data_IF_825734852666
#
_entry.id   IF_825734852666
#
_cell.length_a   1.000
_cell.length_b   1.000
_cell.length_c   1.000
_cell.angle_alpha   90.00
_cell.angle_beta   90.00
_cell.angle_gamma   90.00
#
_symmetry.space_group_name_H-M   'P 1'
#
loop_
_entity.id
_entity.type
_entity.pdbx_description
1 polymer ?
#
# COMPACT_ATOMS: atom_id res chain seq x y z
N UNK A 1 19.94 7.14 21.63
CA UNK A 1 20.42 6.21 20.46
C UNK A 1 19.54 6.77 19.37
N UNK A 2 19.40 6.26 18.34
CA UNK A 2 18.57 6.72 17.45
C UNK A 2 17.64 5.51 17.38
N UNK A 3 16.60 5.56 17.47
CA UNK A 3 15.57 4.24 17.19
C UNK A 3 15.20 3.84 15.99
N UNK A 4 14.99 2.56 16.37
CA UNK A 4 14.78 1.87 14.90
C UNK A 4 13.56 2.51 14.05
N UNK A 5 13.64 2.95 12.83
CA UNK A 5 12.42 3.18 11.76
C UNK A 5 11.66 2.26 11.20
N UNK A 6 9.98 2.19 11.89
CA UNK A 6 9.58 1.12 11.30
C UNK A 6 7.81 1.33 10.78
N UNK A 7 8.39 1.02 9.21
CA UNK A 7 7.33 0.87 8.72
C UNK A 7 6.57 -0.02 8.63
N UNK A 8 4.83 0.23 8.85
CA UNK A 8 4.12 -0.74 8.35
C UNK A 8 3.43 -0.61 7.07
N UNK A 9 3.97 -1.84 6.26
CA UNK A 9 3.45 -2.81 5.42
C UNK A 9 1.49 -2.79 5.04
N UNK A 10 0.95 -2.00 4.62
CA UNK A 10 -0.47 -2.15 4.22
C UNK A 10 -0.74 -3.25 2.97
N UNK A 11 0.38 -2.39 1.85
CA UNK A 11 0.17 -3.10 1.00
C UNK A 11 -1.09 -3.07 0.17
N UNK A 12 -1.76 -4.67 0.54
CA UNK A 12 -2.86 -4.76 -0.29
C UNK A 12 -4.04 -5.36 0.43
N UNK A 13 -3.33 -5.66 1.80
CA UNK A 13 -4.16 -6.33 3.01
C UNK A 13 -5.83 -5.54 2.97
N UNK A 14 -5.48 -4.15 2.68
CA UNK A 14 -7.15 -3.39 2.60
C UNK A 14 -8.29 -4.50 1.73
N UNK A 15 -8.09 -5.34 1.12
CA UNK A 15 -8.48 -5.88 0.57
C UNK A 15 -9.51 -4.61 -0.98
N UNK A 16 -9.10 -4.57 -1.14
CA UNK A 16 -9.88 -2.78 -1.84
C UNK A 16 -10.96 -1.89 -1.19
N UNK A 17 -10.50 -2.18 -0.04
CA UNK A 17 -11.75 -1.44 1.16
C UNK A 17 -10.67 -0.32 1.89
N UNK A 18 -10.93 0.84 1.40
CA UNK A 18 -10.57 2.45 2.42
C UNK A 18 -10.67 2.43 3.51
N UNK A 19 -11.92 2.23 4.01
CA UNK A 19 -12.06 1.78 5.53
C UNK A 19 -11.59 0.63 6.07
N UNK A 20 -10.82 -0.61 5.36
CA UNK A 20 -10.21 -1.42 6.54
C UNK A 20 -8.88 -0.79 6.04
N UNK A 21 -8.33 -0.42 4.79
CA UNK A 21 -7.01 0.66 4.99
C UNK A 21 -6.81 1.44 6.23
N UNK A 22 -8.01 2.52 6.37
CA UNK A 22 -8.13 3.66 7.36
C UNK A 22 -7.70 2.71 8.79
N UNK A 23 -9.02 1.29 9.27
CA UNK A 23 -8.70 1.02 10.27
C UNK A 23 -7.26 0.20 10.31
N UNK A 24 -6.54 -0.14 9.63
CA UNK A 24 -5.16 -0.92 10.01
C UNK A 24 -4.34 0.22 9.91
N UNK A 25 -4.45 1.63 9.49
CA UNK A 25 -3.59 2.92 10.06
C UNK A 25 -4.10 3.08 11.50
N UNK A 26 -5.47 2.77 11.88
CA UNK A 26 -5.88 3.56 12.86
C UNK A 26 -4.92 2.43 13.93
N UNK A 27 -4.70 1.20 13.87
CA UNK A 27 -4.57 0.41 14.96
C UNK A 27 -2.58 0.25 15.09
N UNK A 28 -2.29 1.00 13.76
CA UNK A 28 -0.35 0.80 13.71
C UNK A 28 -0.34 2.47 14.05
N UNK A 29 -0.99 3.06 14.45
CA UNK A 29 -0.76 4.64 14.59
C UNK A 29 -1.03 4.74 16.71
N UNK A 30 -1.25 3.72 17.38
CA UNK A 30 -1.61 3.38 18.27
C UNK A 30 -0.48 2.56 19.12
N UNK A 31 -0.13 3.12 20.65
CA UNK A 31 1.27 2.07 21.60
C UNK A 31 0.47 0.87 21.65
N UNK A 32 1.01 -0.13 21.69
CA UNK A 32 0.10 -1.48 21.75
C UNK A 32 0.74 -1.97 23.52
N UNK A 33 0.14 -2.59 24.45
CA UNK A 33 0.66 -3.00 25.34
C UNK A 33 0.39 -4.63 25.30
N UNK A 34 1.81 -4.99 25.53
CA UNK A 34 1.94 -6.40 24.82
C UNK A 34 2.00 -7.40 26.46
N UNK A 35 1.05 -8.13 26.67
CA UNK A 35 0.94 -8.42 28.28
C UNK A 35 1.71 -9.96 28.70
N UNK A 36 2.13 -10.69 27.31
CA UNK A 36 2.93 -11.81 27.48
C UNK A 36 4.07 -12.07 27.74
N UNK A 37 4.78 -10.70 27.50
CA UNK A 37 6.14 -10.65 27.61
C UNK A 37 6.04 -9.09 28.37
N UNK A 38 5.04 -7.83 28.55
CA UNK A 38 5.13 -6.98 29.28
C UNK A 38 5.63 -5.90 28.56
N UNK A 39 5.79 -6.39 26.96
CA UNK A 39 6.13 -4.45 26.64
C UNK A 39 5.50 -3.64 26.00
N UNK A 40 5.90 -2.62 26.54
CA UNK A 40 5.38 -1.34 25.46
C UNK A 40 5.97 -1.33 24.60
N UNK A 41 5.20 -1.38 23.16
CA UNK A 41 5.28 -1.20 21.72
C UNK A 41 4.84 -0.08 21.35
N UNK A 42 5.80 0.72 20.83
CA UNK A 42 5.34 1.78 20.17
C UNK A 42 4.80 1.90 18.97
N UNK A 43 3.96 3.36 18.60
CA UNK A 43 3.47 3.23 17.12
C UNK A 43 4.35 3.02 16.54
N UNK A 44 3.95 2.84 15.11
CA UNK A 44 4.73 2.81 13.58
C UNK A 44 5.25 4.22 13.68
N UNK A 45 6.20 4.65 12.87
CA UNK A 45 6.79 5.80 12.31
C UNK A 45 5.84 6.26 10.79
N UNK A 46 5.67 4.99 9.83
CA UNK A 46 4.76 5.27 9.02
C UNK A 46 3.79 3.94 8.66
N UNK A 47 3.38 4.52 7.50
CA UNK A 47 2.59 3.40 6.96
C UNK A 47 2.79 3.16 5.23
N UNK A 48 2.77 2.53 4.88
CA UNK A 48 3.03 1.85 3.36
C UNK A 48 2.10 1.26 2.35
N UNK A 49 1.67 1.98 1.11
CA UNK A 49 0.83 1.36 0.05
C UNK A 49 1.50 1.25 -0.86
N UNK A 50 0.43 0.57 -2.20
CA UNK A 50 1.26 0.41 -3.41
C UNK A 50 0.11 0.79 -4.44
N UNK A 51 0.29 1.39 -5.25
CA UNK A 51 -0.07 1.81 -6.02
C UNK A 51 0.01 0.95 -7.68
N UNK A 52 -0.92 0.67 -8.34
CA UNK A 52 -0.60 -0.45 -9.27
C UNK A 52 -1.56 0.39 -10.26
N UNK A 53 -0.69 0.49 -12.22
CA UNK A 53 -1.78 0.78 -13.12
C UNK A 53 -1.35 -0.56 -14.01
N UNK A 54 -2.90 -1.89 -13.82
CA UNK A 54 -2.45 -2.86 -14.14
C UNK A 54 -2.46 -3.20 -15.74
N UNK A 55 -2.33 -1.81 -16.61
CA UNK A 55 -2.32 -1.90 -18.20
C UNK A 55 -1.24 -1.67 -18.45
N UNK A 56 -0.41 -0.94 -17.64
CA UNK A 56 0.79 -1.23 -17.49
C UNK A 56 1.57 -1.93 -17.42
N UNK A 57 0.94 -3.06 -16.16
CA UNK A 57 1.88 -4.18 -14.93
C UNK A 57 1.98 -5.15 -15.76
N UNK A 58 1.02 -5.37 -16.80
CA UNK A 58 0.22 -6.87 -16.74
C UNK A 58 0.42 -7.14 -18.37
N UNK A 59 0.37 -8.09 -19.12
CA UNK A 59 -0.03 -8.52 -20.55
C UNK A 59 -1.32 -8.80 -20.33
N UNK A 60 -1.87 -9.15 -21.27
CA UNK A 60 -3.42 -9.75 -21.84
C UNK A 60 -3.35 -11.39 -21.63
N UNK A 61 -1.96 -11.70 -21.73
CA UNK A 61 -2.09 -13.13 -21.32
C UNK A 61 -1.95 -13.54 -19.64
N UNK A 62 -1.79 -12.45 -18.66
CA UNK A 62 -1.70 -12.83 -17.33
C UNK A 62 -2.55 -11.92 -16.81
N UNK A 63 -3.31 -11.36 -17.52
CA UNK A 63 -4.92 -10.43 -16.83
C UNK A 63 -5.92 -11.81 -17.45
N UNK A 64 -5.87 -12.47 -18.36
CA UNK A 64 -6.92 -13.71 -18.32
C UNK A 64 -6.49 -15.07 -17.69
N UNK A 65 -5.22 -14.99 -17.32
CA UNK A 65 -4.75 -16.37 -16.42
C UNK A 65 -5.76 -16.83 -15.50
N UNK A 66 -6.53 -17.80 -15.49
CA UNK A 66 -6.90 -18.37 -14.14
C UNK A 66 -6.46 -18.40 -13.16
N UNK A 67 -6.80 -18.20 -11.99
CA UNK A 67 -6.15 -17.14 -10.85
C UNK A 67 -7.44 -18.31 -9.68
N UNK A 68 -6.85 -19.71 -9.50
CA UNK A 68 -7.49 -20.71 -8.60
C UNK A 68 -6.54 -20.13 -7.35
N UNK A 69 -7.38 -19.96 -6.02
CA UNK A 69 -7.05 -19.67 -5.22
C UNK A 69 -7.69 -19.63 -3.89
N UNK A 70 -7.85 -19.94 -2.82
CA UNK A 70 -9.13 -19.78 -1.75
C UNK A 70 -8.66 -18.27 -1.27
N UNK A 71 -8.23 -17.42 -1.88
CA UNK A 71 -8.19 -16.13 -1.39
C UNK A 71 -8.40 -15.38 -2.87
N UNK A 72 -9.35 -15.50 -3.61
CA UNK A 72 -9.21 -15.00 -4.94
C UNK A 72 -10.16 -14.16 -4.73
N UNK A 73 -10.36 -12.87 -5.60
CA UNK A 73 -11.32 -12.43 -5.65
C UNK A 73 -12.20 -11.71 -7.02
N UNK A 74 -11.64 -12.83 -8.04
CA UNK A 74 -11.91 -13.14 -9.16
C UNK A 74 -11.83 -14.32 -9.71
N UNK A 75 -12.39 -14.82 -11.17
CA UNK A 75 -11.90 -16.16 -11.58
C UNK A 75 -10.50 -15.84 -12.47
N UNK A 76 -10.11 -14.71 -12.60
CA UNK A 76 -8.90 -14.26 -13.73
C UNK A 76 -7.68 -13.92 -12.44
N UNK A 77 -6.41 -13.52 -13.13
CA UNK A 77 -5.19 -12.72 -12.23
C UNK A 77 -6.08 -11.60 -12.00
N UNK A 78 -6.08 -10.94 -13.36
CA UNK A 78 -6.40 -9.68 -13.55
C UNK A 78 -7.75 -9.19 -12.55
N UNK A 79 -8.82 -9.98 -12.62
CA UNK A 79 -10.33 -9.69 -12.10
C UNK A 79 -9.90 -9.73 -10.36
N UNK A 80 -9.21 -10.40 -9.56
CA UNK A 80 -8.72 -10.30 -8.78
C UNK A 80 -7.80 -9.16 -8.23
N UNK A 81 -6.52 -8.55 -9.15
CA UNK A 81 -5.93 -7.73 -9.16
C UNK A 81 -7.00 -6.40 -8.79
N UNK A 82 -7.51 -6.24 -9.90
CA UNK A 82 -8.64 -5.04 -10.17
C UNK A 82 -9.52 -5.02 -8.95
N UNK A 83 -9.93 -5.80 -8.31
CA UNK A 83 -10.50 -6.05 -6.74
C UNK A 83 -9.63 -5.41 -6.07
N UNK A 84 -8.29 -5.79 -5.79
CA UNK A 84 -7.44 -5.22 -4.28
C UNK A 84 -7.18 -3.47 -4.77
N UNK A 85 -7.35 -2.70 -6.33
CA UNK A 85 -6.71 -1.67 -6.74
C UNK A 85 -7.66 -0.44 -5.72
N UNK A 86 -7.37 0.72 -4.95
CA UNK A 86 -7.70 1.23 -4.79
C UNK A 86 -7.69 2.84 -5.92
N UNK A 87 -8.24 3.93 -6.25
CA UNK A 87 -8.36 5.14 -7.01
C UNK A 87 -6.95 5.96 -6.13
N UNK A 88 -6.81 6.92 -7.14
CA UNK A 88 -6.02 8.01 -6.70
C UNK A 88 -6.58 8.69 -5.55
N UNK A 89 -7.79 8.95 -5.44
CA UNK A 89 -8.84 9.69 -4.54
C UNK A 89 -8.89 8.83 -3.38
N UNK A 90 -9.16 7.61 -3.50
CA UNK A 90 -8.98 6.83 -2.26
C UNK A 90 -7.72 6.72 -1.58
N UNK A 91 -6.60 6.65 -2.36
CA UNK A 91 -5.30 6.42 -1.91
C UNK A 91 -4.81 7.77 -1.20
N UNK A 92 -5.59 9.01 -1.65
CA UNK A 92 -5.36 10.72 -0.63
C UNK A 92 -6.32 10.35 0.19
N UNK A 93 -7.18 9.92 0.43
CA UNK A 93 -8.04 9.39 1.69
C UNK A 93 -7.22 8.91 2.60
N UNK A 94 -6.45 7.76 2.44
CA UNK A 94 -5.95 6.98 2.82
C UNK A 94 -4.29 7.87 3.39
N UNK A 95 -4.40 8.44 2.81
CA UNK A 95 -2.93 9.53 2.64
C UNK A 95 -3.03 10.94 4.01
N UNK A 96 -4.41 11.49 3.94
CA UNK A 96 -4.89 12.43 4.37
C UNK A 96 -5.05 11.72 6.06
N UNK A 97 -6.02 10.44 6.44
CA UNK A 97 -5.97 9.76 7.44
C UNK A 97 -4.59 9.38 8.18
N UNK A 98 -4.18 9.43 7.86
CA UNK A 98 -2.30 8.78 7.92
C UNK A 98 -1.81 9.84 8.75
N UNK A 99 -1.74 11.09 7.98
CA UNK A 99 -1.21 12.33 8.56
C UNK A 99 -2.08 12.76 9.43
N UNK A 100 -3.48 12.97 9.65
CA UNK A 100 -3.68 13.41 10.91
C UNK A 100 -3.60 12.81 11.98
N UNK A 101 -2.84 11.05 12.01
CA UNK A 101 -2.49 10.52 13.06
C UNK A 101 -1.22 10.71 13.03
N UNK A 102 -0.52 11.26 12.90
CA UNK A 102 0.70 11.84 12.45
C UNK A 102 2.28 10.89 11.71
N UNK A 103 1.49 9.92 11.34
CA UNK A 103 2.37 9.04 10.58
C UNK A 103 2.96 9.49 9.23
N UNK A 104 3.95 9.21 8.93
CA UNK A 104 4.64 9.24 7.73
C UNK A 104 3.83 8.38 6.57
N UNK A 105 3.64 8.68 5.57
CA UNK A 105 3.58 8.09 4.19
C UNK A 105 3.89 7.51 3.24
N UNK A 106 4.42 6.38 2.93
CA UNK A 106 5.10 5.47 2.46
C UNK A 106 4.50 5.33 0.79
N UNK A 107 4.93 5.87 -0.13
CA UNK A 107 3.84 5.30 -1.35
C UNK A 107 5.31 4.03 -2.40
N UNK A 108 4.64 3.20 -3.22
CA UNK A 108 5.22 2.43 -4.38
C UNK A 108 4.22 2.82 -5.24
N UNK A 109 4.89 3.52 -6.58
CA UNK A 109 4.28 3.48 -7.79
C UNK A 109 5.09 2.63 -8.62
N UNK A 110 4.08 1.53 -9.14
CA UNK A 110 4.65 0.49 -10.00
C UNK A 110 5.13 0.68 -10.81
N UNK A 111 4.51 2.15 -11.63
CA UNK A 111 4.46 1.74 -12.94
C UNK A 111 4.24 3.52 -13.52
N UNK A 112 4.53 3.47 -14.75
CA UNK A 112 4.54 5.48 -14.84
C UNK A 112 3.00 6.18 -14.80
N UNK A 113 2.01 5.13 -15.23
CA UNK A 113 0.56 5.47 -15.10
C UNK A 113 0.08 5.88 -13.50
N UNK A 114 0.74 5.11 -12.44
CA UNK A 114 0.71 5.59 -11.71
C UNK A 114 0.89 6.76 -10.85
N UNK A 115 1.55 7.61 -11.34
CA UNK A 115 2.16 9.05 -11.29
C UNK A 115 0.99 10.27 -11.41
N UNK A 116 0.25 9.89 -11.52
CA UNK A 116 -1.17 10.73 -11.18
C UNK A 116 -1.39 10.87 -10.05
N UNK A 117 -1.30 9.91 -9.36
CA UNK A 117 -1.17 9.85 -7.74
C UNK A 117 -0.55 10.97 -7.30
N UNK A 118 0.29 10.83 -7.67
CA UNK A 118 1.57 12.23 -7.21
C UNK A 118 0.81 14.31 -7.49
N UNK A 119 -0.42 14.14 -8.03
CA UNK A 119 -1.35 15.22 -8.25
C UNK A 119 -1.67 15.69 -7.21
N UNK A 120 -2.85 14.77 -6.64
CA UNK A 120 -3.23 14.64 -5.41
C UNK A 120 -2.04 15.00 -4.08
N UNK A 121 -1.33 14.72 -3.90
CA UNK A 121 -0.28 14.37 -2.88
C UNK A 121 1.15 14.25 -2.91
N UNK A 122 1.81 14.87 -2.15
CA UNK A 122 3.22 14.21 -1.75
C UNK A 122 3.66 12.89 -0.97
N UNK A 123 3.66 11.82 -0.87
CA UNK A 123 3.79 11.14 0.12
C UNK A 123 5.34 11.60 0.83
N UNK A 124 5.83 11.08 1.73
CA UNK A 124 7.14 11.46 2.66
C UNK A 124 8.01 10.57 2.11
N UNK A 125 8.18 9.52 1.56
CA UNK A 125 8.83 8.15 0.49
C UNK A 125 8.16 7.94 -0.15
N UNK A 126 8.79 7.64 -1.40
CA UNK A 126 8.77 6.93 -2.31
C UNK A 126 9.14 5.47 -2.51
N UNK A 127 9.24 4.77 -2.34
CA UNK A 127 9.83 3.17 -2.07
C UNK A 127 9.82 2.72 -3.97
N UNK A 128 10.66 2.58 -4.54
CA UNK A 128 11.53 1.62 -5.76
C UNK A 128 11.06 -0.12 -5.54
N UNK A 129 10.62 -0.63 -6.38
CA UNK A 129 9.87 -1.68 -6.04
C UNK A 129 11.43 -2.58 -7.00
N UNK A 130 11.33 -4.05 -6.34
CA UNK A 130 13.13 -4.67 -6.49
C UNK A 130 12.58 -4.77 -8.10
N UNK A 131 11.68 -4.86 -8.63
CA UNK A 131 11.83 -5.41 -9.89
C UNK A 131 11.69 -3.52 -11.18
N UNK A 132 11.87 -2.90 -10.34
CA UNK A 132 12.04 -1.54 -11.17
C UNK A 132 13.22 -1.06 -11.01
N UNK A 133 14.12 -1.18 -10.24
CA UNK A 133 15.80 -0.89 -10.05
C UNK A 133 16.27 -0.72 -11.37
N UNK A 134 16.11 -1.09 -12.33
CA UNK A 134 16.16 -0.79 -14.19
C UNK A 134 15.24 -0.31 -14.48
N UNK A 135 14.28 0.23 -14.19
CA UNK A 135 12.76 0.50 -15.40
C UNK A 135 13.77 2.41 -15.23
N UNK A 136 14.76 2.81 -15.74
CA UNK A 136 14.80 4.15 -16.31
C UNK A 136 14.08 5.13 -16.41
N UNK A 137 12.75 4.57 -17.56
CA UNK A 137 11.67 5.39 -17.75
C UNK A 137 10.96 5.82 -16.14
N UNK A 138 10.65 5.05 -15.41
CA UNK A 138 9.66 5.01 -13.81
C UNK A 138 11.08 5.75 -13.16
N UNK A 139 12.28 5.30 -12.87
CA UNK A 139 12.84 6.35 -12.04
C UNK A 139 13.38 7.58 -12.87
#
# INVERSE_FOLDING_TARGET
MKSTYIIGEIGQNHNGSVDIAKLIVDLVSRPVKEEVFGLDLCPMDAVKMTKRDLNEELTDSQMNRLYDSPHSFGRTYGEHRAFLELTDEEHFEVYKHAKSLGLDFVETLCSRGCMSLLKLFTPDFLKVASRDLTNLPLL
#
